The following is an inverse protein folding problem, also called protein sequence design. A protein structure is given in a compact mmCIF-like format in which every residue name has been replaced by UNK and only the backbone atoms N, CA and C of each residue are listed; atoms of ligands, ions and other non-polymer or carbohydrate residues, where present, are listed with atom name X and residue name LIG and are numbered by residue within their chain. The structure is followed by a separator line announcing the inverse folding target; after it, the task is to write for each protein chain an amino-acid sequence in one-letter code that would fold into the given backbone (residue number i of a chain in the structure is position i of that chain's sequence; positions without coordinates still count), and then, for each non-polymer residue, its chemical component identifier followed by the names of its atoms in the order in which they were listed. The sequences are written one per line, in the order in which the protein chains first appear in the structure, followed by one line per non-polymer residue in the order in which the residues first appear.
data_IF_883130718562
#
_entry.id   IF_883130718562
#
_cell.length_a   1.000
_cell.length_b   1.000
_cell.length_c   1.000
_cell.angle_alpha   90.00
_cell.angle_beta   90.00
_cell.angle_gamma   90.00
#
_symmetry.space_group_name_H-M   'P 1'
#
loop_
_entity.id
_entity.type
_entity.pdbx_description
1 polymer ?
#
# COMPACT_ATOMS: atom_id res chain seq x y z
N UNK A 1 29.95 -35.40 10.12
CA UNK A 1 30.01 -34.76 10.89
C UNK A 1 28.71 -33.92 11.38
N UNK A 2 28.09 -33.10 10.69
CA UNK A 2 26.65 -32.07 10.89
C UNK A 2 25.62 -33.23 11.26
N UNK A 3 25.34 -34.28 10.69
CA UNK A 3 24.16 -35.57 10.85
C UNK A 3 24.45 -35.80 12.20
N UNK A 4 25.65 -35.84 12.90
CA UNK A 4 26.07 -36.26 14.24
C UNK A 4 25.81 -35.56 15.23
N UNK A 5 25.85 -33.90 14.69
CA UNK A 5 25.73 -32.54 15.77
C UNK A 5 23.85 -32.64 15.73
N UNK A 6 23.33 -32.78 14.45
CA UNK A 6 21.79 -32.60 14.63
C UNK A 6 21.23 -33.98 15.10
N UNK A 7 21.89 -35.29 15.62
CA UNK A 7 21.05 -36.34 15.92
C UNK A 7 21.50 -35.90 17.63
N UNK A 8 22.51 -35.68 18.06
CA UNK A 8 22.78 -35.69 19.55
C UNK A 8 21.93 -34.20 19.76
N UNK A 9 21.77 -33.62 19.06
CA UNK A 9 20.42 -32.24 19.28
C UNK A 9 19.49 -32.65 19.54
N UNK A 10 18.87 -33.23 18.56
CA UNK A 10 17.66 -34.07 18.72
C UNK A 10 17.04 -34.82 19.81
N UNK A 11 18.03 -35.16 19.99
CA UNK A 11 18.35 -36.72 21.45
C UNK A 11 18.32 -35.68 22.59
N UNK A 12 18.81 -34.35 22.53
CA UNK A 12 18.75 -33.70 23.85
C UNK A 12 17.81 -32.89 23.76
N UNK A 13 17.15 -32.18 23.17
CA UNK A 13 15.22 -31.77 22.71
C UNK A 13 14.55 -32.60 23.37
N UNK A 14 15.25 -34.10 22.57
CA UNK A 14 13.89 -34.57 23.21
C UNK A 14 14.27 -35.57 24.84
N UNK A 15 14.96 -34.59 25.51
CA UNK A 15 15.87 -35.24 26.84
C UNK A 15 14.91 -33.96 27.54
N UNK A 16 14.54 -32.76 26.87
CA UNK A 16 13.94 -31.90 27.79
C UNK A 16 13.20 -30.66 27.23
N UNK A 17 12.00 -31.95 27.02
CA UNK A 17 10.86 -31.44 26.07
C UNK A 17 9.98 -29.68 26.41
N UNK A 18 9.85 -30.23 27.65
CA UNK A 18 9.18 -28.67 27.89
C UNK A 18 10.17 -27.49 28.20
N UNK A 19 11.26 -27.29 28.80
CA UNK A 19 11.88 -26.36 28.23
C UNK A 19 12.40 -25.77 27.21
N UNK A 20 12.49 -27.04 26.17
CA UNK A 20 13.15 -26.73 24.62
C UNK A 20 11.40 -26.36 24.02
N UNK A 21 10.33 -26.94 24.32
CA UNK A 21 9.37 -26.48 23.80
C UNK A 21 8.69 -24.73 24.09
N UNK A 22 9.24 -24.77 24.84
CA UNK A 22 8.69 -23.18 25.61
C UNK A 22 9.74 -21.76 24.86
N UNK A 23 11.02 -22.42 24.87
CA UNK A 23 12.01 -21.53 24.18
C UNK A 23 11.49 -21.63 22.83
N UNK A 24 11.66 -22.76 21.95
CA UNK A 24 10.98 -22.78 20.61
C UNK A 24 9.79 -22.06 20.34
N UNK A 25 9.03 -22.25 21.17
CA UNK A 25 7.43 -21.60 20.86
C UNK A 25 8.00 -19.49 20.96
N UNK A 26 8.35 -19.65 22.20
CA UNK A 26 8.51 -18.28 22.53
C UNK A 26 9.46 -17.84 21.21
N UNK A 27 10.36 -18.29 20.65
CA UNK A 27 11.49 -17.44 19.72
C UNK A 27 10.54 -17.62 18.43
N UNK A 28 9.47 -18.46 18.33
CA UNK A 28 8.42 -19.13 17.49
C UNK A 28 7.81 -17.48 16.99
N UNK A 29 6.96 -17.27 17.95
CA UNK A 29 5.82 -16.38 17.93
C UNK A 29 6.89 -14.80 17.89
N UNK A 30 7.77 -14.58 18.48
CA UNK A 30 8.96 -13.58 18.45
C UNK A 30 9.30 -13.40 17.25
N UNK A 31 8.91 -14.04 16.85
CA UNK A 31 9.82 -14.03 14.82
C UNK A 31 8.24 -14.03 14.40
N UNK A 32 7.45 -14.60 14.23
CA UNK A 32 5.88 -14.12 13.44
C UNK A 32 5.71 -13.36 13.56
N UNK A 33 5.62 -12.75 14.76
CA UNK A 33 5.25 -11.24 15.32
C UNK A 33 6.11 -10.25 14.52
N UNK A 34 6.89 -9.95 14.54
CA UNK A 34 8.41 -9.21 13.63
C UNK A 34 7.49 -9.78 12.22
N UNK A 35 7.81 -10.63 11.19
CA UNK A 35 7.55 -11.02 10.03
C UNK A 35 5.84 -10.50 9.89
N UNK A 36 4.73 -10.05 11.01
CA UNK A 36 3.57 -10.10 10.21
C UNK A 36 3.50 -8.45 10.01
N UNK A 37 4.71 -8.17 10.83
CA UNK A 37 4.89 -6.21 11.17
C UNK A 37 5.26 -6.05 9.86
N UNK A 38 6.37 -6.88 9.41
CA UNK A 38 7.43 -6.42 8.24
C UNK A 38 6.31 -6.62 7.14
N UNK A 39 5.38 -7.66 7.08
CA UNK A 39 4.71 -7.74 5.57
C UNK A 39 4.04 -6.63 5.61
N UNK A 40 2.74 -6.16 6.91
CA UNK A 40 2.17 -5.03 6.49
C UNK A 40 2.90 -3.84 6.39
N UNK A 41 3.71 -3.14 6.68
CA UNK A 41 4.30 -1.97 6.45
C UNK A 41 5.08 -2.18 4.75
N UNK A 42 5.81 -3.62 4.25
CA UNK A 42 5.90 -3.78 2.97
C UNK A 42 4.77 -3.35 1.99
N UNK A 43 3.30 -4.08 2.51
CA UNK A 43 2.40 -3.17 1.85
C UNK A 43 1.82 -2.52 1.64
N UNK A 44 2.15 -1.41 2.74
CA UNK A 44 1.58 -0.08 2.71
C UNK A 44 2.67 0.81 1.95
N UNK A 45 3.78 0.51 1.96
CA UNK A 45 4.74 1.41 1.55
C UNK A 45 4.69 1.29 -0.13
N UNK A 46 4.58 -0.37 -0.54
CA UNK A 46 4.16 -0.86 -1.83
C UNK A 46 2.77 -0.17 -2.57
N UNK A 47 1.71 0.42 -1.71
CA UNK A 47 0.28 0.22 -2.31
C UNK A 47 0.52 1.54 -3.66
N UNK A 48 1.28 2.70 -3.07
CA UNK A 48 1.30 3.61 -4.35
C UNK A 48 2.14 3.17 -4.96
N UNK A 49 3.39 2.59 -5.08
CA UNK A 49 4.79 2.36 -5.47
C UNK A 49 4.55 1.54 -7.21
N UNK A 50 3.50 1.53 -8.02
CA UNK A 50 3.35 0.16 -9.01
C UNK A 50 3.38 1.59 -9.95
N UNK A 51 3.27 2.69 -9.97
CA UNK A 51 3.75 3.71 -11.34
C UNK A 51 4.96 4.03 -11.73
N UNK A 52 5.76 3.60 -12.80
CA UNK A 52 7.17 3.98 -13.24
C UNK A 52 7.23 5.39 -13.23
N UNK A 53 6.22 6.44 -13.45
CA UNK A 53 6.55 7.52 -13.01
C UNK A 53 5.37 8.26 -11.42
N UNK A 54 5.97 7.52 -10.41
CA UNK A 54 5.14 8.14 -9.58
C UNK A 54 5.42 9.04 -8.77
N UNK A 55 6.84 9.64 -9.10
CA UNK A 55 7.84 10.88 -8.90
C UNK A 55 6.60 11.81 -9.28
N UNK A 56 6.13 12.13 -10.41
CA UNK A 56 5.96 12.76 -11.09
C UNK A 56 3.83 12.69 -11.10
N UNK A 57 3.61 12.30 -10.20
CA UNK A 57 1.73 11.56 -10.54
C UNK A 57 1.49 12.57 -9.09
N UNK A 58 0.63 13.23 -9.22
CA UNK A 58 0.14 14.06 -8.32
C UNK A 58 -1.08 14.17 -7.98
N UNK A 59 -2.05 13.79 -7.09
CA UNK A 59 -3.29 14.14 -6.56
C UNK A 59 -3.48 15.57 -6.26
N UNK A 60 -5.02 15.92 -6.62
CA UNK A 60 -5.12 17.25 -6.55
C UNK A 60 -5.94 17.66 -5.68
N UNK A 61 -5.98 18.27 -4.14
CA UNK A 61 -6.99 18.43 -3.10
C UNK A 61 -7.31 19.69 -2.94
N UNK A 62 -8.32 19.87 -1.93
CA UNK A 62 -8.72 21.32 -1.58
C UNK A 62 -8.85 21.49 -0.34
N UNK A 63 -8.42 22.63 0.28
CA UNK A 63 -8.32 22.74 1.51
C UNK A 63 -8.84 24.37 1.42
N UNK A 64 -10.06 24.50 2.63
CA UNK A 64 -10.40 25.97 2.46
C UNK A 64 -9.98 25.82 4.37
N UNK A 65 -10.00 27.19 4.64
CA UNK A 65 -9.81 27.53 6.09
C UNK A 65 -10.84 28.74 6.42
N UNK A 66 -11.25 28.84 7.07
CA UNK A 66 -12.53 30.12 7.98
C UNK A 66 -12.31 29.88 9.51
N UNK A 67 -12.64 30.81 9.81
CA UNK A 67 -12.04 31.44 11.58
C UNK A 67 -13.55 30.25 12.50
N UNK A 68 -13.81 30.03 11.78
CA UNK A 68 -14.77 28.84 12.90
C UNK A 68 -14.97 27.24 12.22
N UNK A 69 -13.84 26.75 11.40
CA UNK A 69 -13.75 25.57 11.40
C UNK A 69 -13.19 25.70 9.56
N UNK A 70 -13.12 24.00 9.10
CA UNK A 70 -11.58 23.93 8.02
C UNK A 70 -12.22 22.44 7.53
N UNK A 71 -12.09 22.61 5.92
CA UNK A 71 -12.69 21.90 4.88
C UNK A 71 -11.52 21.34 4.37
N UNK A 72 -10.98 19.39 4.60
CA UNK A 72 -9.84 19.00 3.26
C UNK A 72 -10.86 17.87 2.33
N UNK A 73 -10.96 18.78 1.16
CA UNK A 73 -11.57 17.64 0.09
C UNK A 73 -10.88 16.99 -0.74
N UNK A 74 -10.38 15.55 -1.44
CA UNK A 74 -10.33 15.28 -2.13
C UNK A 74 -10.86 15.71 -3.64
N UNK A 75 -12.24 15.81 -3.82
CA UNK A 75 -12.79 15.56 -4.99
C UNK A 75 -12.65 17.31 -5.27
N UNK A 76 -12.32 17.21 -6.95
CA UNK A 76 -12.36 18.82 -7.39
C UNK A 76 -13.74 19.44 -8.29
N UNK A 77 -13.93 20.24 -8.54
CA UNK A 77 -14.64 20.58 -10.27
C UNK A 77 -13.82 19.65 -11.53
N UNK A 78 -15.11 19.33 -11.92
CA UNK A 78 -15.43 18.49 -13.29
C UNK A 78 -14.17 19.32 -14.04
N UNK A 79 -14.51 20.53 -14.39
CA UNK A 79 -13.68 21.39 -14.86
C UNK A 79 -12.01 21.87 -14.98
N UNK A 80 -11.84 21.17 -13.86
CA UNK A 80 -10.85 21.75 -13.25
C UNK A 80 -9.31 21.02 -13.69
N UNK A 81 -9.49 19.77 -14.41
CA UNK A 81 -8.54 19.18 -14.82
C UNK A 81 -8.28 19.60 -15.86
N UNK A 82 -8.72 20.64 -17.09
CA UNK A 82 -8.80 20.68 -18.37
C UNK A 82 -8.16 22.27 -17.78
N UNK A 83 -8.64 23.09 -16.35
CA UNK A 83 -8.08 24.37 -16.27
C UNK A 83 -6.57 24.94 -15.75
N UNK A 84 -6.63 23.43 -15.33
CA UNK A 84 -4.97 23.07 -15.36
C UNK A 84 -4.13 22.64 -16.19
N UNK A 85 -4.83 22.09 -17.07
CA UNK A 85 -3.56 21.93 -18.73
C UNK A 85 -3.23 23.32 -19.69
N UNK A 86 -4.69 24.00 -19.30
CA UNK A 86 -4.19 24.74 -20.01
C UNK A 86 -4.10 26.05 -19.63
N UNK A 87 -3.56 26.25 -17.72
CA UNK A 87 -3.04 27.04 -17.69
C UNK A 87 -1.66 26.49 -16.92
N UNK A 88 -0.96 25.50 -16.98
CA UNK A 88 0.25 25.30 -16.84
C UNK A 88 0.89 24.42 -17.90
N UNK A 89 1.74 24.75 -18.16
CA UNK A 89 2.41 24.26 -19.29
C UNK A 89 2.76 22.66 -18.88
N UNK A 90 3.39 22.96 -17.68
CA UNK A 90 4.25 21.90 -17.06
C UNK A 90 3.64 20.69 -16.67
N UNK A 91 2.47 20.50 -16.84
CA UNK A 91 0.98 19.29 -17.08
C UNK A 91 1.22 18.82 -17.85
N UNK A 92 2.10 17.57 -18.33
CA UNK A 92 1.62 16.79 -19.66
C UNK A 92 0.71 16.27 -19.59
N UNK A 93 -0.10 15.67 -18.68
CA UNK A 93 -1.40 14.82 -18.36
C UNK A 93 -2.25 15.08 -17.24
N UNK A 94 -3.71 14.88 -17.27
CA UNK A 94 -4.50 15.12 -16.52
C UNK A 94 -5.58 13.68 -16.82
N UNK A 95 -5.87 13.01 -15.31
CA UNK A 95 -6.94 12.09 -15.36
C UNK A 95 -7.20 12.91 -14.45
N UNK A 96 -9.09 12.15 -14.67
CA UNK A 96 -10.11 11.97 -13.46
C UNK A 96 -10.45 11.01 -13.14
N UNK A 97 -10.87 11.04 -11.67
CA UNK A 97 -11.70 9.82 -11.05
C UNK A 97 -13.25 9.73 -10.18
N UNK A 98 -13.94 9.72 -10.67
CA UNK A 98 -15.00 10.03 -10.39
C UNK A 98 -15.75 8.56 -8.98
N UNK A 99 -16.05 9.19 -7.79
CA UNK A 99 -15.79 7.87 -6.99
C UNK A 99 -17.44 7.36 -7.67
N UNK A 100 -18.19 7.54 -7.55
CA UNK A 100 -19.49 6.97 -8.51
C UNK A 100 -19.14 6.11 -9.38
N UNK A 101 -18.71 4.83 -9.28
CA UNK A 101 -18.46 4.19 -10.80
C UNK A 101 -19.11 4.17 -11.43
N UNK A 102 -19.85 4.93 -12.38
CA UNK A 102 -20.55 4.84 -13.82
C UNK A 102 -19.84 5.95 -14.42
N UNK A 103 -19.02 6.03 -14.61
CA UNK A 103 -18.43 6.87 -15.57
C UNK A 103 -17.69 5.57 -16.63
N UNK A 104 -18.19 6.32 -18.28
CA UNK A 104 -17.39 5.62 -19.55
C UNK A 104 -16.18 5.62 -19.12
N UNK A 105 -15.38 4.45 -18.81
CA UNK A 105 -14.25 4.30 -18.70
C UNK A 105 -13.54 4.02 -20.30
N UNK A 106 -12.94 5.29 -21.04
CA UNK A 106 -12.49 5.05 -23.07
C UNK A 106 -10.89 4.92 -22.72
N UNK A 107 -10.38 3.79 -23.35
CA UNK A 107 -9.02 3.54 -23.60
C UNK A 107 -8.80 3.89 -25.10
N UNK A 108 -8.63 4.55 -25.56
CA UNK A 108 -8.23 4.99 -27.22
C UNK A 108 -9.66 4.88 -27.82
N UNK A 109 -10.07 4.17 -28.52
CA UNK A 109 -11.30 4.06 -29.00
C UNK A 109 -12.19 3.35 -28.40
N UNK A 110 -11.86 2.25 -27.53
CA UNK A 110 -12.69 1.09 -26.86
C UNK A 110 -12.96 2.01 -25.74
N UNK A 111 -14.85 2.11 -25.65
CA UNK A 111 -15.91 2.64 -24.73
C UNK A 111 -15.67 1.18 -23.86
N UNK A 112 -16.04 0.99 -22.74
CA UNK A 112 -16.68 0.06 -21.84
C UNK A 112 -17.68 0.79 -20.96
N UNK A 113 -18.50 0.07 -21.33
CA UNK A 113 -20.39 0.63 -20.65
C UNK A 113 -20.42 -0.24 -19.63
N UNK A 114 -20.16 0.08 -18.23
CA UNK A 114 -20.36 -0.75 -17.54
C UNK A 114 -21.64 0.30 -16.93
N UNK A 115 -23.02 -0.28 -16.89
CA UNK A 115 -24.21 0.12 -16.37
C UNK A 115 -23.87 0.00 -15.03
#
# INVERSE_FOLDING_TARGET
MLLNYLKISIRNFRKQRLFSGLNILGLGIGIAAVWLMLLYVADEVSYDGFHAKADRIFRVTQEARWATGSFKLAPTSAPFAQALRNEYPEIEKTVRISAEGGGRIRFGEKTDRRE
#
